data_IF_340760067131
#
_entry.id   IF_340760067131
#
_cell.length_a   1.000
_cell.length_b   1.000
_cell.length_c   1.000
_cell.angle_alpha   90.00
_cell.angle_beta   90.00
_cell.angle_gamma   90.00
#
_symmetry.space_group_name_H-M   'P 1'
#
loop_
_entity.id
_entity.type
_entity.pdbx_description
1 polymer ?
#
# COMPACT_ATOMS: atom_id res chain seq x y z
N UNK A 1 -40.94 -1.03 -58.52
CA UNK A 1 -42.41 0.07 -58.55
C UNK A 1 -41.95 1.41 -57.30
N UNK A 2 -41.76 2.61 -57.75
CA UNK A 2 -42.67 3.17 -57.60
C UNK A 2 -41.86 4.83 -56.52
N UNK A 3 -40.90 5.05 -56.65
CA UNK A 3 -41.44 6.49 -56.94
C UNK A 3 -41.64 7.52 -55.93
N UNK A 4 -40.67 8.28 -55.35
CA UNK A 4 -40.27 9.58 -55.51
C UNK A 4 -41.27 10.83 -54.80
N UNK A 5 -40.74 11.48 -53.98
CA UNK A 5 -40.81 12.95 -54.22
C UNK A 5 -40.31 14.07 -52.97
N UNK A 6 -39.16 14.88 -53.05
CA UNK A 6 -38.90 16.20 -53.64
C UNK A 6 -39.61 17.12 -52.86
N UNK A 7 -39.19 18.35 -52.23
CA UNK A 7 -39.75 19.35 -52.14
C UNK A 7 -38.50 19.78 -51.16
N UNK A 8 -37.28 21.00 -51.18
CA UNK A 8 -37.62 22.46 -51.83
C UNK A 8 -38.39 23.25 -50.79
N UNK A 9 -37.77 23.95 -50.01
CA UNK A 9 -37.68 25.36 -50.36
C UNK A 9 -37.09 26.55 -48.93
N UNK A 10 -35.92 26.79 -49.34
CA UNK A 10 -35.34 28.02 -48.69
C UNK A 10 -36.58 29.53 -48.90
N UNK A 11 -36.41 30.73 -48.22
CA UNK A 11 -35.73 31.67 -48.55
C UNK A 11 -34.61 32.59 -47.51
N UNK A 12 -33.92 33.05 -48.10
CA UNK A 12 -33.05 34.26 -47.56
C UNK A 12 -33.55 35.15 -46.54
N UNK A 13 -33.43 35.95 -45.73
CA UNK A 13 -33.16 37.91 -45.33
C UNK A 13 -32.53 38.20 -44.70
N UNK A 14 -31.90 39.26 -45.26
CA UNK A 14 -30.11 39.85 -45.58
C UNK A 14 -30.67 40.98 -44.93
N UNK A 15 -30.12 41.91 -43.71
CA UNK A 15 -30.21 43.12 -42.97
C UNK A 15 -29.13 42.84 -42.15
N UNK A 16 -27.99 43.94 -41.93
CA UNK A 16 -27.51 44.68 -42.52
C UNK A 16 -27.24 45.75 -41.71
N UNK A 17 -26.28 45.75 -40.50
CA UNK A 17 -25.81 46.79 -40.14
C UNK A 17 -24.17 46.79 -39.48
N UNK A 18 -23.58 48.07 -39.42
CA UNK A 18 -22.27 48.42 -39.51
C UNK A 18 -21.85 48.36 -38.05
N UNK A 19 -20.55 48.59 -37.91
CA UNK A 19 -19.87 48.43 -36.46
C UNK A 19 -19.61 49.61 -36.03
N UNK A 20 -20.13 49.70 -34.20
CA UNK A 20 -19.55 50.67 -33.40
C UNK A 20 -18.87 50.59 -33.12
N UNK A 21 -18.18 51.75 -32.31
CA UNK A 21 -16.48 51.91 -31.90
C UNK A 21 -16.74 51.97 -30.03
N UNK A 22 -15.46 51.84 -29.59
CA UNK A 22 -15.40 51.52 -27.94
C UNK A 22 -15.76 52.53 -26.67
N UNK A 23 -17.03 52.83 -26.00
CA UNK A 23 -16.89 53.54 -25.22
C UNK A 23 -16.12 53.33 -23.91
N UNK A 24 -15.21 54.33 -22.94
CA UNK A 24 -14.75 54.68 -22.09
C UNK A 24 -15.22 54.36 -20.62
N UNK A 25 -14.17 53.56 -20.23
CA UNK A 25 -14.22 53.09 -18.80
C UNK A 25 -14.21 54.40 -18.01
N UNK A 26 -15.45 54.26 -17.02
CA UNK A 26 -15.79 55.17 -15.68
C UNK A 26 -14.62 54.96 -14.53
N UNK A 27 -13.95 56.30 -14.52
CA UNK A 27 -12.92 56.19 -13.07
C UNK A 27 -13.06 56.02 -11.65
N UNK A 28 -13.31 55.43 -11.01
CA UNK A 28 -13.11 55.31 -9.69
C UNK A 28 -12.74 56.40 -8.92
N UNK A 29 -13.60 56.99 -7.92
CA UNK A 29 -13.33 58.10 -6.58
C UNK A 29 -12.16 57.15 -5.35
N UNK A 30 -10.97 58.12 -5.19
CA UNK A 30 -10.02 57.97 -4.20
C UNK A 30 -10.60 58.25 -3.46
N UNK A 31 -10.46 57.54 -2.24
CA UNK A 31 -10.89 57.67 -0.69
C UNK A 31 -9.56 58.11 -0.07
N UNK A 32 -10.16 58.53 1.19
CA UNK A 32 -9.40 59.55 2.14
C UNK A 32 -7.95 58.90 2.70
N UNK A 33 -7.16 59.66 3.36
CA UNK A 33 -6.28 59.37 4.37
C UNK A 33 -7.06 59.61 5.37
N UNK A 34 -6.20 58.45 6.51
CA UNK A 34 -7.02 58.43 7.69
C UNK A 34 -5.45 58.93 8.50
N UNK A 35 -5.37 59.38 9.59
CA UNK A 35 -4.73 59.88 10.65
C UNK A 35 -3.62 59.35 11.13
N UNK A 36 -2.41 59.06 11.30
CA UNK A 36 -1.44 58.95 12.09
C UNK A 36 -1.62 58.84 13.87
N UNK A 37 -1.50 58.43 14.43
CA UNK A 37 -1.48 58.37 15.65
C UNK A 37 -0.18 57.63 16.23
N UNK A 38 0.82 59.10 17.33
CA UNK A 38 2.01 58.64 17.46
C UNK A 38 2.05 57.48 18.90
N UNK A 39 2.57 56.92 19.03
CA UNK A 39 2.72 56.18 20.42
C UNK A 39 3.69 55.57 20.63
N UNK A 40 4.69 55.89 21.28
CA UNK A 40 6.27 56.00 21.33
C UNK A 40 6.35 54.14 22.31
N UNK A 41 6.80 53.11 22.42
CA UNK A 41 7.76 52.21 23.18
C UNK A 41 8.90 52.08 23.12
N UNK A 42 9.50 51.97 24.32
CA UNK A 42 10.94 51.91 23.82
C UNK A 42 11.67 50.83 23.47
N UNK A 43 13.01 50.71 23.03
CA UNK A 43 13.78 49.50 21.89
C UNK A 43 14.52 49.46 23.15
N UNK A 44 14.72 47.65 23.49
CA UNK A 44 15.95 46.87 23.99
C UNK A 44 16.96 46.72 23.26
N UNK A 45 17.99 46.80 23.28
CA UNK A 45 19.19 45.87 22.35
C UNK A 45 19.35 44.89 22.37
N UNK A 46 19.59 44.56 20.97
CA UNK A 46 20.17 43.17 20.93
C UNK A 46 20.73 42.66 19.52
N UNK A 47 21.27 43.70 19.57
CA UNK A 47 22.29 43.02 18.04
C UNK A 47 23.42 42.29 17.97
N UNK A 48 23.20 41.07 17.33
CA UNK A 48 24.50 40.26 17.09
C UNK A 48 24.49 40.33 15.72
N UNK A 49 26.40 40.96 15.68
CA UNK A 49 26.76 40.94 13.81
C UNK A 49 26.76 40.02 13.21
N UNK A 50 26.54 40.14 12.12
CA UNK A 50 26.72 38.93 11.04
C UNK A 50 28.12 39.50 10.38
N UNK A 51 28.99 38.28 10.24
CA UNK A 51 30.23 37.93 10.25
C UNK A 51 30.92 38.06 8.99
N UNK A 52 32.05 39.17 8.83
CA UNK A 52 31.61 39.51 7.33
C UNK A 52 31.98 38.94 6.37
N UNK A 53 32.15 39.11 4.79
CA UNK A 53 32.41 38.45 4.08
C UNK A 53 33.92 38.33 3.51
N UNK A 54 34.75 37.77 3.69
CA UNK A 54 36.35 38.49 3.22
C UNK A 54 36.15 38.52 1.74
N UNK A 55 37.33 39.87 1.17
CA UNK A 55 37.23 39.78 -0.43
C UNK A 55 37.83 38.91 -0.94
N UNK A 56 37.23 38.60 -2.36
CA UNK A 56 37.49 37.85 -3.43
C UNK A 56 38.98 38.60 -4.08
N UNK A 57 40.13 38.18 -3.46
CA UNK A 57 41.23 38.48 -4.50
C UNK A 57 41.35 37.90 -5.78
N UNK A 58 41.49 39.17 -6.92
CA UNK A 58 41.52 38.90 -8.11
C UNK A 58 42.62 38.12 -8.47
N UNK A 59 42.29 36.82 -9.10
CA UNK A 59 43.99 35.93 -9.08
C UNK A 59 43.88 35.72 -10.89
N UNK A 60 44.58 36.21 -11.88
CA UNK A 60 44.80 36.07 -13.14
C UNK A 60 44.95 34.83 -13.15
N UNK A 61 44.02 34.24 -14.04
CA UNK A 61 44.24 32.65 -14.30
C UNK A 61 44.81 32.74 -15.99
N UNK A 62 46.49 32.68 -15.75
CA UNK A 62 46.38 32.45 -17.52
C UNK A 62 46.58 31.28 -17.93
N UNK A 63 45.78 31.13 -18.83
CA UNK A 63 45.74 29.68 -20.10
C UNK A 63 46.63 28.52 -20.13
N UNK A 64 47.11 27.82 -19.73
CA UNK A 64 48.14 26.62 -19.74
C UNK A 64 48.30 26.98 -21.27
N UNK A 65 49.26 26.77 -21.96
CA UNK A 65 49.54 26.35 -23.55
C UNK A 65 49.76 25.38 -23.53
N UNK A 66 49.15 24.80 -24.80
CA UNK A 66 49.05 23.38 -25.43
C UNK A 66 50.82 22.95 -26.19
N UNK A 67 51.24 22.25 -25.38
CA UNK A 67 52.52 21.56 -25.87
C UNK A 67 52.25 20.84 -26.70
N UNK A 68 53.08 20.47 -28.05
CA UNK A 68 53.11 19.51 -29.12
C UNK A 68 53.65 18.43 -29.13
N UNK A 69 52.45 17.14 -29.05
CA UNK A 69 52.95 15.45 -28.94
C UNK A 69 54.01 15.35 -29.96
N UNK A 70 55.08 15.19 -29.10
CA UNK A 70 56.29 14.68 -29.54
C UNK A 70 56.12 12.85 -29.75
N UNK A 71 56.08 12.35 -30.89
CA UNK A 71 55.84 10.64 -30.98
C UNK A 71 56.97 10.42 -30.69
N UNK A 72 57.02 9.29 -29.87
CA UNK A 72 57.77 8.78 -28.99
C UNK A 72 56.91 7.42 -28.65
N UNK A 73 57.61 6.17 -29.79
CA UNK A 73 57.00 4.91 -29.81
C UNK A 73 58.08 4.57 -28.78
N UNK A 74 57.24 3.96 -27.56
CA UNK A 74 58.08 2.67 -26.45
C UNK A 74 57.61 1.12 -27.15
N UNK A 75 58.24 0.43 -27.29
CA UNK A 75 58.00 -1.09 -27.53
C UNK A 75 57.20 -1.64 -26.50
N UNK A 76 56.51 -2.65 -26.77
CA UNK A 76 55.50 -3.32 -25.83
C UNK A 76 56.41 -4.18 -25.72
N UNK A 77 56.67 -4.71 -24.00
CA UNK A 77 57.47 -5.55 -23.50
C UNK A 77 56.80 -7.11 -24.18
N UNK A 78 57.68 -8.01 -24.78
CA UNK A 78 57.72 -8.99 -25.12
C UNK A 78 56.93 -10.46 -24.34
N UNK A 79 56.05 -11.14 -24.14
CA UNK A 79 55.26 -12.19 -24.27
C UNK A 79 56.70 -13.62 -23.66
N UNK A 80 57.18 -13.61 -22.38
CA UNK A 80 57.61 -14.43 -22.45
C UNK A 80 57.08 -16.23 -22.68
N UNK A 81 58.07 -17.24 -23.31
CA UNK A 81 57.39 -18.31 -23.37
C UNK A 81 57.24 -19.15 -22.69
N UNK A 82 55.41 -19.78 -22.19
CA UNK A 82 54.99 -20.83 -21.66
C UNK A 82 55.86 -21.88 -21.43
N UNK A 83 56.33 -22.11 -20.65
CA UNK A 83 57.22 -23.54 -20.20
C UNK A 83 56.32 -24.56 -19.58
N UNK A 84 56.22 -25.53 -20.55
CA UNK A 84 55.46 -26.56 -20.42
C UNK A 84 55.76 -27.01 -19.42
N UNK A 85 55.23 -27.25 -18.19
CA UNK A 85 55.43 -27.83 -16.93
C UNK A 85 54.46 -29.20 -16.65
N UNK A 86 54.57 -30.29 -16.30
CA UNK A 86 54.17 -31.21 -16.67
C UNK A 86 53.20 -31.42 -14.85
N UNK A 87 51.98 -31.97 -15.61
CA UNK A 87 50.92 -32.22 -14.11
C UNK A 87 51.54 -32.73 -13.06
N UNK A 88 51.49 -32.43 -12.23
CA UNK A 88 51.05 -33.49 -10.62
C UNK A 88 50.38 -33.14 -10.01
N UNK A 89 49.45 -33.92 -9.89
CA UNK A 89 48.09 -34.01 -8.93
C UNK A 89 48.64 -33.30 -7.49
N UNK A 90 48.38 -33.16 -6.94
CA UNK A 90 48.19 -33.00 -5.37
C UNK A 90 47.68 -34.06 -4.78
N UNK A 91 49.06 -34.92 -3.70
CA UNK A 91 48.68 -36.15 -3.38
C UNK A 91 47.74 -35.28 -2.08
N UNK A 92 46.73 -36.33 -2.29
CA UNK A 92 45.23 -36.24 -0.98
C UNK A 92 46.16 -37.02 0.25
N UNK A 93 46.50 -35.92 1.28
CA UNK A 93 46.90 -36.20 2.98
C UNK A 93 45.95 -37.36 3.53
N UNK A 94 46.25 -38.29 3.85
CA UNK A 94 45.74 -39.07 5.12
C UNK A 94 45.04 -38.38 6.03
N UNK A 95 43.56 -38.15 5.95
CA UNK A 95 42.73 -37.81 7.48
C UNK A 95 42.96 -38.85 8.57
N UNK A 96 43.84 -38.20 9.70
CA UNK A 96 43.97 -38.46 10.84
C UNK A 96 42.56 -38.77 11.10
N UNK A 97 42.26 -40.78 11.56
CA UNK A 97 40.90 -41.04 12.16
C UNK A 97 41.09 -40.38 13.65
N UNK A 98 39.86 -39.32 13.89
CA UNK A 98 39.73 -39.01 15.18
C UNK A 98 37.84 -39.70 14.91
N UNK A 99 38.29 -40.57 15.54
CA UNK A 99 36.36 -41.28 15.60
C UNK A 99 36.30 -40.83 17.27
N UNK A 100 35.15 -39.66 16.98
CA UNK A 100 34.34 -39.76 18.42
C UNK A 100 33.31 -40.72 18.56
N UNK A 101 32.91 -41.81 19.38
CA UNK A 101 31.77 -42.95 19.78
C UNK A 101 30.75 -42.66 19.44
N UNK A 102 29.87 -42.86 18.48
CA UNK A 102 28.15 -42.82 18.55
C UNK A 102 28.14 -43.63 19.96
N UNK A 103 26.99 -42.95 20.46
CA UNK A 103 26.04 -44.02 21.07
C UNK A 103 25.66 -44.76 20.90
N UNK A 104 25.61 -46.11 21.40
CA UNK A 104 25.16 -47.20 20.66
C UNK A 104 23.19 -47.26 21.49
N UNK A 105 23.14 -47.41 19.52
CA UNK A 105 21.61 -47.97 20.30
C UNK A 105 21.23 -49.25 21.12
N UNK A 106 20.52 -49.38 22.04
CA UNK A 106 20.08 -50.08 22.68
C UNK A 106 19.07 -51.30 22.15
N UNK A 107 19.14 -52.69 21.66
CA UNK A 107 18.73 -53.48 21.46
C UNK A 107 17.19 -53.25 21.63
N UNK A 108 16.27 -53.29 20.40
CA UNK A 108 15.14 -53.44 20.34
C UNK A 108 14.68 -54.55 21.07
N UNK A 109 13.97 -54.29 22.45
CA UNK A 109 13.02 -55.57 23.25
C UNK A 109 11.99 -56.04 21.63
N UNK A 110 11.38 -57.06 21.85
CA UNK A 110 10.49 -57.50 21.06
C UNK A 110 9.37 -57.59 21.53
N UNK A 111 8.60 -56.06 22.48
CA UNK A 111 7.35 -56.01 22.68
C UNK A 111 6.22 -56.40 22.67
N UNK A 112 5.68 -57.62 22.24
CA UNK A 112 4.29 -58.28 22.23
C UNK A 112 3.23 -57.33 22.18
N UNK A 113 3.22 -57.06 21.02
CA UNK A 113 1.26 -56.43 20.85
C UNK A 113 0.34 -57.01 21.82
N UNK A 114 0.10 -56.36 22.60
CA UNK A 114 -1.24 -56.23 23.23
C UNK A 114 -2.29 -55.16 23.19
N UNK A 115 -2.94 -55.54 22.13
CA UNK A 115 -4.31 -54.43 21.89
C UNK A 115 -4.74 -54.77 23.39
N UNK A 116 -5.70 -53.69 23.57
CA UNK A 116 -6.52 -53.51 24.83
C UNK A 116 -7.77 -54.02 24.02
N UNK A 117 -8.02 -55.37 25.01
CA UNK A 117 -9.49 -56.07 24.70
C UNK A 117 -10.67 -55.10 25.27
N UNK A 118 -11.91 -55.06 24.40
CA UNK A 118 -12.84 -54.14 24.68
C UNK A 118 -13.62 -55.04 25.62
N UNK A 119 -14.01 -54.49 26.50
CA UNK A 119 -14.81 -54.82 27.42
C UNK A 119 -16.21 -55.52 27.29
N UNK A 120 -16.65 -56.55 27.96
CA UNK A 120 -17.81 -56.93 27.28
C UNK A 120 -19.26 -56.49 27.73
N UNK A 121 -20.21 -56.00 26.81
CA UNK A 121 -21.16 -55.68 26.84
C UNK A 121 -22.13 -56.44 27.88
N UNK A 122 -22.30 -55.98 28.65
CA UNK A 122 -23.30 -56.30 29.70
C UNK A 122 -24.41 -56.60 29.18
N UNK A 123 -25.41 -57.45 28.63
CA UNK A 123 -26.67 -57.58 28.10
C UNK A 123 -27.36 -57.82 29.10
N UNK A 124 -27.73 -56.84 29.93
CA UNK A 124 -29.07 -56.49 31.03
C UNK A 124 -30.63 -56.50 30.58
N UNK A 125 -30.94 -57.83 30.56
CA UNK A 125 -32.44 -57.99 29.92
C UNK A 125 -33.26 -57.58 30.99
N UNK A 126 -33.88 -56.53 30.91
CA UNK A 126 -34.96 -56.36 31.83
C UNK A 126 -36.53 -56.49 30.93
N UNK A 127 -37.30 -57.68 31.49
CA UNK A 127 -38.13 -57.77 31.11
C UNK A 127 -39.37 -56.38 31.19
N UNK A 128 -40.41 -56.37 30.23
CA UNK A 128 -41.48 -55.38 30.28
C UNK A 128 -42.22 -55.68 31.23
N UNK A 129 -43.08 -55.17 31.74
CA UNK A 129 -44.39 -55.70 32.24
C UNK A 129 -45.04 -55.24 31.71
N UNK A 130 -46.18 -55.90 32.01
CA UNK A 130 -47.54 -55.89 30.81
C UNK A 130 -48.30 -54.67 31.30
N UNK A 131 -49.45 -54.69 29.84
CA UNK A 131 -50.33 -53.79 29.52
C UNK A 131 -51.63 -53.85 30.60
N UNK A 132 -51.71 -53.10 31.87
CA UNK A 132 -52.78 -53.08 32.37
C UNK A 132 -53.55 -51.83 32.20
N UNK A 133 -54.89 -51.61 32.00
CA UNK A 133 -55.36 -50.72 31.59
C UNK A 133 -55.85 -49.52 32.64
N UNK A 134 -55.40 -48.53 32.69
CA UNK A 134 -56.07 -47.54 34.04
C UNK A 134 -56.91 -46.32 33.53
N UNK A 135 -57.70 -45.68 34.16
CA UNK A 135 -58.85 -45.20 33.68
C UNK A 135 -58.08 -43.12 33.88
N UNK A 136 -59.02 -42.73 32.89
CA UNK A 136 -58.37 -41.27 32.63
C UNK A 136 -58.40 -40.57 34.10
N UNK A 137 -57.98 -39.90 34.23
CA UNK A 137 -57.63 -38.89 35.67
C UNK A 137 -57.03 -37.33 34.06
N UNK A 138 -57.84 -36.56 34.48
CA UNK A 138 -57.26 -35.12 33.78
C UNK A 138 -56.71 -34.66 35.08
N UNK A 139 -55.29 -34.27 34.57
CA UNK A 139 -54.05 -33.47 35.40
C UNK A 139 -54.34 -31.65 34.64
N UNK A 140 -54.11 -30.73 35.16
CA UNK A 140 -54.41 -29.49 34.40
C UNK A 140 -53.33 -29.39 33.63
N UNK A 141 -53.40 -28.78 32.70
CA UNK A 141 -52.73 -28.49 31.80
C UNK A 141 -51.52 -26.78 31.78
N UNK A 142 -50.04 -27.70 32.28
CA UNK A 142 -49.15 -27.15 31.77
C UNK A 142 -48.85 -26.23 30.98
N UNK A 143 -49.15 -24.97 31.06
CA UNK A 143 -48.61 -23.78 30.63
C UNK A 143 -47.54 -23.46 29.81
N UNK A 144 -47.07 -24.42 28.52
CA UNK A 144 -45.76 -24.34 27.91
C UNK A 144 -45.18 -22.91 27.78
N UNK A 145 -43.76 -22.36 27.99
CA UNK A 145 -43.35 -21.02 27.93
C UNK A 145 -43.64 -20.67 27.19
N UNK A 146 -43.86 -19.76 27.22
CA UNK A 146 -44.43 -18.51 25.61
C UNK A 146 -42.67 -18.48 24.97
N UNK A 147 -42.74 -18.84 24.00
CA UNK A 147 -41.90 -18.38 22.92
C UNK A 147 -41.92 -17.27 22.90
N UNK A 148 -40.67 -16.46 23.38
CA UNK A 148 -40.38 -15.56 23.26
C UNK A 148 -39.97 -14.76 21.70
N UNK A 149 -41.09 -14.09 21.58
CA UNK A 149 -41.46 -13.48 20.30
C UNK A 149 -39.78 -12.70 19.84
N UNK A 150 -38.74 -13.50 19.11
CA UNK A 150 -37.95 -12.01 18.81
C UNK A 150 -38.21 -10.41 18.26
N UNK A 151 -37.91 -10.13 19.27
CA UNK A 151 -38.34 -8.43 19.70
C UNK A 151 -37.40 -7.95 18.11
N UNK A 152 -37.85 -6.19 17.92
CA UNK A 152 -37.40 -6.34 16.54
C UNK A 152 -35.78 -6.29 16.73
N UNK A 153 -35.28 -6.69 15.39
CA UNK A 153 -34.21 -6.62 15.71
C UNK A 153 -33.27 -5.14 15.86
N UNK A 154 -32.35 -5.50 17.27
CA UNK A 154 -31.88 -3.88 17.41
C UNK A 154 -31.36 -3.53 15.87
N UNK A 155 -31.86 -1.79 15.97
CA UNK A 155 -30.79 -1.15 14.78
C UNK A 155 -29.71 -1.44 15.22
N UNK A 156 -28.90 -1.41 14.20
CA UNK A 156 -27.07 -1.45 14.21
C UNK A 156 -26.82 -0.43 14.83
N UNK A 157 -25.90 -0.40 15.84
CA UNK A 157 -25.86 1.34 17.46
C UNK A 157 -25.12 2.42 15.97
N UNK A 158 -26.15 3.34 15.86
CA UNK A 158 -25.92 4.39 15.13
C UNK A 158 -24.77 4.61 15.65
N UNK A 159 -23.65 4.97 14.45
CA UNK A 159 -22.35 5.99 14.48
C UNK A 159 -21.17 5.04 14.18
N UNK A 160 -19.89 6.04 13.95
CA UNK A 160 -18.84 5.09 13.78
C UNK A 160 -17.97 4.11 15.19
N UNK A 161 -16.90 3.37 14.98
CA UNK A 161 -16.23 2.72 16.30
C UNK A 161 -15.64 3.80 15.97
N UNK A 162 -15.46 4.11 18.00
CA UNK A 162 -14.16 5.17 18.25
C UNK A 162 -12.92 4.93 18.16
N UNK A 163 -12.47 3.48 18.20
CA UNK A 163 -11.12 3.74 17.11
C UNK A 163 -10.89 4.15 15.61
N UNK A 164 -11.91 4.59 15.09
CA UNK A 164 -11.83 4.46 13.79
C UNK A 164 -12.11 5.77 13.70
N UNK A 165 -13.05 6.76 14.74
CA UNK A 165 -12.48 8.02 14.49
C UNK A 165 -11.19 8.38 15.24
N UNK A 166 -10.61 8.33 16.31
CA UNK A 166 -9.24 8.61 16.48
C UNK A 166 -8.68 8.48 16.15
N UNK A 167 -8.66 7.24 14.80
CA UNK A 167 -7.56 7.38 13.93
C UNK A 167 -7.29 8.09 12.76
N UNK A 168 -9.08 8.59 12.36
CA UNK A 168 -9.25 9.70 11.77
C UNK A 168 -8.70 10.97 12.00
N UNK A 169 -9.01 11.37 13.14
CA UNK A 169 -8.17 12.53 13.84
C UNK A 169 -6.69 12.50 13.63
N UNK A 170 -5.81 11.69 13.94
CA UNK A 170 -4.57 11.72 13.73
C UNK A 170 -3.57 11.23 14.68
N UNK A 171 -4.77 10.84 16.04
CA UNK A 171 -4.39 10.14 17.11
C UNK A 171 -3.00 9.13 17.29
N UNK A 172 -3.52 7.75 16.55
CA UNK A 172 -2.58 6.96 16.61
C UNK A 172 -3.17 5.66 15.74
N UNK A 173 -2.76 4.19 15.66
CA UNK A 173 -3.05 3.91 14.70
C UNK A 173 -4.51 2.82 15.13
N UNK A 174 -5.43 1.92 14.58
CA UNK A 174 -6.70 2.27 15.06
C UNK A 174 -6.36 0.89 15.86
N UNK A 175 -5.29 0.07 16.48
CA UNK A 175 -5.28 -1.04 17.52
C UNK A 175 -4.61 -0.25 18.66
N UNK A 176 -3.77 0.95 18.14
CA UNK A 176 -3.43 1.68 19.63
C UNK A 176 -4.68 2.69 20.38
N UNK A 177 -5.55 3.12 19.09
CA UNK A 177 -6.37 3.42 19.59
C UNK A 177 -7.83 3.29 20.56
N UNK A 178 -7.50 1.65 20.36
CA UNK A 178 -8.19 0.89 21.17
C UNK A 178 -7.16 0.44 22.52
N UNK A 179 -5.81 0.61 22.43
CA UNK A 179 -5.13 0.42 24.14
C UNK A 179 -5.30 1.74 24.36
N UNK A 180 -5.76 2.74 23.77
CA UNK A 180 -5.92 3.44 24.61
C UNK A 180 -7.54 4.06 24.99
N UNK A 181 -8.61 3.21 24.37
CA UNK A 181 -9.89 3.14 24.92
C UNK A 181 -10.04 2.24 26.20
N UNK A 182 -9.50 1.03 26.19
CA UNK A 182 -9.28 -0.10 27.56
C UNK A 182 -8.07 0.58 28.81
N UNK A 183 -7.65 1.94 28.57
CA UNK A 183 -6.73 2.33 29.83
C UNK A 183 -7.42 3.48 30.17
N UNK A 184 -8.96 3.87 29.35
CA UNK A 184 -9.56 4.90 29.82
C UNK A 184 -9.28 6.19 29.78
N UNK A 185 -8.45 6.78 28.53
CA UNK A 185 -7.72 7.65 27.97
C UNK A 185 -9.34 8.51 27.18
N UNK A 186 -9.92 8.17 26.86
CA UNK A 186 -10.99 8.20 25.86
C UNK A 186 -12.53 8.87 26.55
N UNK A 187 -12.94 9.59 26.82
CA UNK A 187 -14.21 10.10 26.69
C UNK A 187 -15.29 10.93 26.04
N UNK A 188 -16.46 10.38 25.67
CA UNK A 188 -17.66 10.56 24.98
C UNK A 188 -19.10 11.42 25.55
N UNK A 189 -18.73 12.37 24.95
CA UNK A 189 -19.67 13.67 25.92
C UNK A 189 -19.48 13.21 28.04
N UNK A 190 -18.54 13.26 27.78
CA UNK A 190 -17.49 13.32 29.35
C UNK A 190 -17.97 12.17 29.79
N UNK A 191 -17.96 10.98 29.78
CA UNK A 191 -18.64 9.54 30.24
C UNK A 191 -17.03 8.67 29.67
N UNK A 192 -16.33 8.47 30.47
CA UNK A 192 -14.91 7.60 30.70
C UNK A 192 -15.82 6.31 29.60
N UNK A 193 -15.02 6.06 28.12
CA UNK A 193 -15.46 4.82 27.79
C UNK A 193 -14.30 3.84 27.72
N UNK A 194 -14.35 2.49 28.06
CA UNK A 194 -13.28 1.64 28.11
C UNK A 194 -13.32 0.00 27.52
N UNK A 195 -14.77 0.43 26.93
CA UNK A 195 -15.28 -0.70 26.13
C UNK A 195 -14.86 -0.69 24.53
N UNK A 196 -14.53 -1.86 23.96
CA UNK A 196 -14.08 -2.03 22.83
C UNK A 196 -15.25 -2.32 21.90
N UNK A 197 -15.35 -1.58 21.09
CA UNK A 197 -16.39 -1.72 19.83
C UNK A 197 -17.05 -0.58 20.08
N UNK A 198 -16.91 0.43 21.04
CA UNK A 198 -18.17 1.34 21.32
C UNK A 198 -18.10 2.62 20.13
N UNK A 199 -19.17 3.07 20.29
CA UNK A 199 -19.44 4.14 18.74
C UNK A 199 -19.74 5.45 18.74
N UNK A 200 -19.77 5.97 18.09
CA UNK A 200 -20.05 7.33 18.68
C UNK A 200 -20.21 8.45 17.08
N UNK A 201 -21.16 9.36 17.25
CA UNK A 201 -21.30 9.94 16.39
C UNK A 201 -19.92 11.43 15.88
N UNK A 202 -18.76 11.29 15.42
CA UNK A 202 -18.42 12.49 15.19
C UNK A 202 -18.96 13.85 14.98
N UNK A 203 -20.23 14.05 14.56
CA UNK A 203 -20.46 15.28 14.53
C UNK A 203 -21.59 15.65 15.42
N UNK A 204 -22.11 15.07 16.06
CA UNK A 204 -23.35 15.34 17.37
C UNK A 204 -22.69 14.91 19.04
N UNK A 205 -21.42 13.86 18.94
CA UNK A 205 -20.41 13.74 20.01
C UNK A 205 -19.57 14.18 20.40
N UNK A 206 -19.16 14.81 21.63
CA UNK A 206 -17.97 15.56 22.50
C UNK A 206 -17.14 14.41 22.41
N UNK A 207 -15.85 14.12 22.19
CA UNK A 207 -14.77 13.49 21.88
C UNK A 207 -13.95 13.74 22.92
N UNK A 208 -13.12 13.76 23.60
CA UNK A 208 -11.73 14.18 24.22
C UNK A 208 -10.66 12.55 24.17
N UNK A 209 -9.93 12.93 24.23
CA UNK A 209 -8.27 12.02 24.66
C UNK A 209 -7.47 13.07 26.00
N UNK A 210 -7.66 12.46 26.68
CA UNK A 210 -6.78 13.03 28.00
C UNK A 210 -7.68 14.68 28.43
N UNK A 211 -8.72 14.75 28.41
CA UNK A 211 -9.86 15.93 28.81
C UNK A 211 -9.50 16.53 27.16
N UNK A 212 -8.88 16.98 26.33
CA UNK A 212 -8.48 17.43 24.98
C UNK A 212 -9.38 17.23 23.66
N UNK A 213 -10.18 18.42 23.27
CA UNK A 213 -11.50 17.65 22.25
C UNK A 213 -10.31 16.94 21.06
N UNK A 214 -10.71 15.93 20.60
CA UNK A 214 -9.80 15.10 19.73
C UNK A 214 -11.15 16.25 17.79
N UNK A 215 -10.26 16.66 17.42
CA UNK A 215 -10.86 17.13 16.08
C UNK A 215 -10.31 15.91 14.73
N UNK A 216 -11.21 16.45 14.18
CA UNK A 216 -11.07 15.78 12.75
C UNK A 216 -9.85 16.02 11.82
N UNK A 217 -8.96 15.53 11.43
CA UNK A 217 -7.75 16.05 10.64
C UNK A 217 -7.93 16.02 9.27
N UNK A 218 -7.37 17.40 8.63
CA UNK A 218 -7.82 17.56 7.00
C UNK A 218 -7.40 16.15 6.34
N UNK A 219 -8.01 15.61 5.31
CA UNK A 219 -7.91 14.54 4.07
C UNK A 219 -6.59 15.40 3.37
N UNK A 220 -5.23 13.79 3.84
CA UNK A 220 -4.33 14.33 2.74
C UNK A 220 -3.97 12.96 1.96
N UNK A 221 -3.63 13.41 0.47
CA UNK A 221 -3.51 12.67 -0.71
C UNK A 221 -2.02 12.69 -1.57
N UNK A 222 -1.23 11.60 -1.53
CA UNK A 222 0.54 12.28 -1.70
C UNK A 222 0.39 10.76 -2.59
N UNK A 223 1.03 11.11 -3.76
CA UNK A 223 1.77 10.12 -4.84
C UNK A 223 2.98 9.92 -4.62
N UNK A 224 3.91 9.16 -4.37
CA UNK A 224 4.75 9.08 -4.24
C UNK A 224 6.03 8.00 -5.28
N UNK A 225 6.74 8.27 -5.19
CA UNK A 225 7.96 7.00 -6.33
C UNK A 225 8.66 6.44 -5.69
N UNK A 226 8.06 5.57 -4.76
CA UNK A 226 8.67 3.92 -3.71
C UNK A 226 10.58 3.69 -4.51
N UNK A 227 11.36 4.32 -3.97
CA UNK A 227 12.63 3.56 -4.40
C UNK A 227 12.58 2.33 -4.17
N UNK A 228 14.00 1.34 -3.90
CA UNK A 228 14.12 0.05 -3.67
C UNK A 228 14.53 0.30 -2.25
N UNK A 229 14.82 -0.54 -1.10
CA UNK A 229 15.55 -0.49 0.15
C UNK A 229 14.78 0.16 0.96
N UNK A 230 13.33 0.17 0.94
CA UNK A 230 12.60 0.97 1.65
C UNK A 230 11.21 0.05 1.90
N UNK A 231 10.45 0.09 3.16
CA UNK A 231 9.45 -1.47 3.56
C UNK A 231 8.41 -0.21 3.75
N UNK A 232 7.57 -0.70 3.21
CA UNK A 232 5.73 0.16 2.95
C UNK A 232 5.67 -0.13 4.17
N UNK A 233 5.86 0.34 5.02
CA UNK A 233 4.78 0.90 6.41
C UNK A 233 5.22 1.60 7.44
N UNK A 234 4.11 2.00 8.17
CA UNK A 234 4.57 3.38 9.05
C UNK A 234 5.69 3.41 9.88
N UNK A 235 5.25 2.20 10.63
CA UNK A 235 6.65 1.49 11.61
C UNK A 235 7.12 -0.01 11.47
N UNK A 236 8.78 -0.08 11.31
CA UNK A 236 9.55 -1.17 10.85
C UNK A 236 10.32 -2.09 12.18
N UNK A 237 9.81 -2.92 12.67
CA UNK A 237 10.29 -3.52 13.94
C UNK A 237 11.86 -4.15 14.07
N UNK A 238 12.54 -4.39 12.48
CA UNK A 238 13.62 -4.48 12.41
C UNK A 238 14.58 -3.54 12.02
N UNK A 239 14.13 -2.21 12.20
CA UNK A 239 14.55 -0.78 12.05
C UNK A 239 15.00 -0.49 10.93
N UNK A 240 14.33 -1.18 9.69
CA UNK A 240 14.82 -0.70 8.54
C UNK A 240 14.28 0.30 8.02
N UNK A 241 15.03 1.26 6.55
CA UNK A 241 14.63 2.64 6.75
C UNK A 241 12.91 2.17 5.99
N UNK A 242 11.71 2.88 6.77
CA UNK A 242 10.21 3.18 6.01
C UNK A 242 10.09 4.37 4.94
N UNK A 243 9.10 3.86 4.37
CA UNK A 243 8.66 4.85 3.12
C UNK A 243 8.53 6.16 4.01
N UNK A 244 8.22 6.32 5.10
CA UNK A 244 7.61 7.68 6.10
C UNK A 244 9.32 8.38 6.19
N UNK A 245 10.03 8.02 6.33
CA UNK A 245 11.25 8.52 6.12
C UNK A 245 11.39 9.74 4.53
N UNK A 246 10.93 9.19 3.39
CA UNK A 246 10.95 10.14 2.64
C UNK A 246 9.93 11.17 2.63
N UNK A 247 8.69 11.25 3.40
CA UNK A 247 7.64 12.17 3.67
C UNK A 247 8.40 12.93 4.90
N UNK A 248 9.06 14.45 3.76
CA UNK A 248 9.56 15.53 4.82
C UNK A 248 8.56 16.39 4.58
N UNK A 249 8.05 17.10 5.96
CA UNK A 249 7.67 18.49 5.68
C UNK A 249 5.69 18.17 5.77
N UNK A 250 5.78 16.41 6.25
CA UNK A 250 4.51 16.59 6.14
C UNK A 250 4.01 15.88 8.15
N UNK A 251 2.81 16.70 8.38
CA UNK A 251 2.64 17.00 9.56
C UNK A 251 1.36 15.90 9.68
N UNK A 252 0.69 15.80 9.14
CA UNK A 252 -0.26 14.82 9.35
C UNK A 252 0.09 13.32 8.63
N UNK A 253 -1.09 12.61 10.17
CA UNK A 253 -0.64 11.50 10.20
C UNK A 253 -0.98 10.38 8.79
N UNK A 254 -0.34 10.38 7.73
CA UNK A 254 -0.52 9.80 6.88
C UNK A 254 0.27 8.07 6.68
N UNK A 255 -0.80 6.87 6.26
CA UNK A 255 0.18 5.89 5.66
C UNK A 255 -0.07 5.52 4.29
N UNK A 256 0.86 4.17 3.55
CA UNK A 256 0.37 3.75 2.46
C UNK A 256 -1.03 2.89 2.21
N UNK A 257 -1.35 3.22 1.07
CA UNK A 257 -2.56 2.52 0.60
C UNK A 257 -1.99 1.15 -0.25
N UNK A 258 -2.38 0.33 0.56
CA UNK A 258 -1.59 -1.12 -0.25
C UNK A 258 -0.15 -0.73 0.41
N UNK A 259 0.47 -1.69 -0.33
CA UNK A 259 2.23 -2.34 -0.43
C UNK A 259 3.16 -2.38 -1.42
N UNK A 260 4.23 -2.39 -1.31
CA UNK A 260 4.93 -2.58 -2.31
C UNK A 260 6.20 -3.30 -1.95
N UNK A 261 6.52 -4.17 -2.30
CA UNK A 261 7.56 -4.80 -1.11
C UNK A 261 8.92 -4.17 -1.78
N UNK A 262 10.10 -4.25 -0.81
CA UNK A 262 11.38 -4.00 -0.20
C UNK A 262 11.90 -3.79 -1.42
N UNK A 263 12.18 -4.58 -2.17
CA UNK A 263 12.53 -4.75 -3.76
C UNK A 263 11.86 -4.17 -4.80
N UNK A 264 11.24 -3.88 -4.47
CA UNK A 264 10.00 -3.42 -5.82
C UNK A 264 9.81 -1.47 -5.54
N UNK A 265 9.71 -1.09 -6.71
CA UNK A 265 9.61 0.23 -6.76
C UNK A 265 8.40 0.90 -7.30
N UNK A 266 8.39 2.40 -7.45
CA UNK A 266 7.32 3.18 -8.68
C UNK A 266 5.88 3.62 -7.53
N UNK A 267 4.92 3.63 -8.28
CA UNK A 267 3.83 4.72 -7.70
C UNK A 267 3.49 4.16 -6.22
N UNK A 268 3.44 4.51 -5.24
CA UNK A 268 2.57 4.44 -3.95
C UNK A 268 1.74 5.79 -3.72
N UNK A 269 0.51 5.22 -3.09
CA UNK A 269 -0.56 6.41 -2.91
C UNK A 269 -0.31 6.46 -1.32
N UNK A 270 -0.05 7.50 -0.56
CA UNK A 270 0.08 7.81 1.00
C UNK A 270 -1.17 8.48 1.21
N UNK A 271 -1.70 8.32 2.22
CA UNK A 271 -3.20 9.50 2.87
C UNK A 271 -3.45 9.11 4.26
N UNK A 272 -4.02 9.62 4.91
CA UNK A 272 -5.23 9.72 6.12
C UNK A 272 -6.68 9.07 6.15
N UNK A 273 -7.03 9.34 4.75
CA UNK A 273 -8.53 8.97 4.37
C UNK A 273 -8.74 7.31 4.31
N UNK A 274 -9.14 7.14 5.60
CA UNK A 274 -9.38 5.49 5.72
C UNK A 274 -10.46 5.00 4.95
N UNK A 275 -11.54 5.56 4.26
CA UNK A 275 -12.20 5.15 3.51
C UNK A 275 -11.45 5.29 2.07
N UNK A 276 -11.29 6.43 1.86
CA UNK A 276 -10.35 5.82 0.29
C UNK A 276 -9.62 4.61 0.08
N UNK A 277 -8.71 4.69 1.30
CA UNK A 277 -8.20 3.64 1.19
C UNK A 277 -8.31 2.26 1.62
N UNK A 278 -9.16 1.97 2.40
CA UNK A 278 -10.06 0.43 2.03
C UNK A 278 -10.81 0.41 0.78
N UNK A 279 -11.38 1.28 -0.14
CA UNK A 279 -12.06 1.25 -1.08
C UNK A 279 -10.89 0.46 -2.13
N UNK A 280 -10.09 1.51 -2.29
CA UNK A 280 -8.89 1.36 -3.35
C UNK A 280 -7.70 0.31 -2.78
N UNK A 281 -7.89 -0.77 -1.82
CA UNK A 281 -7.65 -1.89 -1.52
C UNK A 281 -8.32 -3.43 -1.54
N UNK A 282 -9.68 -2.71 -1.59
CA UNK A 282 -10.50 -4.10 -1.52
C UNK A 282 -10.43 -4.63 -2.97
N UNK A 283 -10.07 -6.07 -2.84
CA UNK A 283 -10.44 -6.95 -3.80
C UNK A 283 -11.92 -6.71 -4.52
N UNK A 284 -12.84 -6.14 -3.86
CA UNK A 284 -14.04 -6.01 -4.85
C UNK A 284 -13.95 -4.82 -5.53
N UNK A 285 -12.94 -3.46 -5.55
CA UNK A 285 -13.28 -2.69 -6.42
C UNK A 285 -12.12 -3.17 -7.54
N UNK A 286 -11.75 -3.92 -7.79
CA UNK A 286 -10.97 -4.49 -8.81
C UNK A 286 -9.95 -3.34 -9.51
N UNK A 287 -9.41 -2.32 -8.57
CA UNK A 287 -8.58 -1.76 -9.48
C UNK A 287 -7.44 -1.90 -9.64
N UNK A 288 -7.43 -1.66 -10.91
CA UNK A 288 -6.17 -1.83 -12.00
C UNK A 288 -4.51 -1.13 -11.38
N UNK A 289 -3.48 -1.97 -11.21
CA UNK A 289 -2.29 -1.73 -11.38
C UNK A 289 -1.23 -2.30 -12.48
N UNK A 290 -0.79 -1.60 -12.59
CA UNK A 290 0.21 -1.92 -13.89
C UNK A 290 1.51 -1.23 -13.69
N UNK A 291 2.24 -2.44 -14.25
CA UNK A 291 3.50 -3.08 -13.58
C UNK A 291 4.95 -3.04 -14.89
N UNK A 292 5.85 -2.34 -14.90
CA UNK A 292 7.06 -3.17 -15.58
C UNK A 292 7.90 -3.50 -14.97
N UNK A 293 8.24 -5.32 -15.41
CA UNK A 293 8.88 -6.30 -15.04
C UNK A 293 9.75 -6.45 -15.42
N UNK A 294 11.29 -6.52 -15.74
CA UNK A 294 12.24 -6.99 -16.08
C UNK A 294 12.48 -8.47 -15.59
N UNK A 295 11.79 -9.60 -16.45
CA UNK A 295 12.20 -10.86 -16.09
C UNK A 295 13.99 -11.35 -16.98
N UNK A 296 14.18 -12.71 -16.64
CA UNK A 296 15.16 -13.33 -16.54
C UNK A 296 14.59 -13.95 -18.15
N UNK A 297 14.97 -14.36 -19.51
CA UNK A 297 14.91 -14.65 -20.68
C UNK A 297 13.51 -14.34 -20.68
N UNK A 298 13.19 -14.51 -22.01
CA UNK A 298 12.19 -14.90 -22.56
C UNK A 298 11.13 -15.37 -22.54
N UNK A 299 9.65 -15.56 -22.02
CA UNK A 299 8.93 -16.74 -22.12
C UNK A 299 8.45 -17.00 -23.26
N UNK A 300 7.74 -18.29 -23.49
CA UNK A 300 6.87 -18.88 -24.75
C UNK A 300 5.52 -18.00 -24.74
N UNK A 301 5.53 -18.15 -25.71
CA UNK A 301 3.84 -17.32 -26.08
C UNK A 301 3.00 -18.00 -25.24
N UNK A 302 2.50 -19.22 -25.01
CA UNK A 302 1.88 -20.03 -24.59
C UNK A 302 2.11 -19.88 -22.64
N UNK A 303 2.94 -19.46 -22.12
CA UNK A 303 3.15 -19.20 -20.85
C UNK A 303 2.25 -17.62 -20.15
N UNK A 304 2.58 -16.64 -21.37
CA UNK A 304 2.02 -15.91 -21.44
C UNK A 304 0.44 -15.68 -21.63
N UNK A 305 0.22 -16.89 -21.99
CA UNK A 305 -1.33 -16.75 -22.06
C UNK A 305 -1.77 -17.49 -21.27
N UNK A 306 -1.45 -18.52 -20.85
CA UNK A 306 -1.61 -19.42 -19.29
C UNK A 306 -1.87 -18.06 -18.06
N UNK A 307 -0.96 -16.81 -18.22
CA UNK A 307 -1.32 -15.91 -17.47
C UNK A 307 -2.20 -15.25 -17.63
N UNK A 308 -2.50 -14.48 -19.02
CA UNK A 308 -3.64 -13.96 -19.54
C UNK A 308 -5.13 -14.78 -18.92
N UNK A 309 -5.56 -15.99 -18.97
CA UNK A 309 -6.29 -16.74 -18.49
C UNK A 309 -6.47 -17.02 -16.98
N UNK A 310 -5.49 -16.54 -16.73
CA UNK A 310 -5.36 -17.25 -15.22
C UNK A 310 -4.52 -18.27 -14.43
N UNK A 311 -3.53 -17.95 -14.21
CA UNK A 311 -2.56 -18.96 -14.22
C UNK A 311 -2.88 -19.68 -12.72
N UNK A 312 -2.69 -21.41 -12.19
CA UNK A 312 -2.43 -21.69 -11.49
C UNK A 312 -1.33 -21.41 -10.44
N UNK A 313 -1.45 -21.00 -9.22
CA UNK A 313 0.12 -20.68 -8.33
C UNK A 313 -0.39 -21.37 -6.89
N UNK A 314 0.48 -22.33 -6.23
CA UNK A 314 -0.03 -22.67 -5.24
C UNK A 314 -1.41 -23.41 -4.74
N UNK A 315 -1.46 -24.22 -5.89
CA UNK A 315 -3.00 -24.61 -5.97
C UNK A 315 -4.03 -24.07 -6.17
N UNK A 316 -3.76 -22.63 -5.53
CA UNK A 316 -4.69 -21.68 -6.50
C UNK A 316 -5.11 -20.85 -7.43
N UNK A 317 -6.22 -20.84 -8.34
CA UNK A 317 -6.40 -20.22 -9.61
C UNK A 317 -5.98 -18.57 -9.38
N UNK A 318 -5.34 -17.65 -9.81
CA UNK A 318 -5.48 -16.20 -9.95
C UNK A 318 -6.22 -15.57 -10.71
N UNK A 319 -6.23 -14.33 -10.74
CA UNK A 319 -7.60 -13.44 -11.76
C UNK A 319 -6.76 -13.68 -12.85
N UNK A 320 -7.25 -13.23 -14.45
CA UNK A 320 -6.90 -12.99 -15.46
C UNK A 320 -5.91 -11.85 -15.44
N UNK A 321 -4.87 -10.97 -16.11
CA UNK A 321 -3.80 -10.62 -16.22
C UNK A 321 -3.76 -10.34 -17.52
N UNK A 322 -3.55 -8.68 -17.56
CA UNK A 322 -2.98 -8.49 -19.13
C UNK A 322 -1.40 -7.91 -18.79
N UNK A 323 -0.95 -8.85 -20.10
CA UNK A 323 0.62 -8.97 -19.97
C UNK A 323 0.57 -9.01 -21.96
N UNK A 324 1.85 -7.51 -21.79
CA UNK A 324 2.21 -7.01 -22.92
C UNK A 324 4.00 -7.15 -22.93
N UNK A 325 4.51 -7.42 -24.14
CA UNK A 325 6.05 -6.74 -24.15
C UNK A 325 6.17 -5.49 -24.54
N UNK A 326 6.48 -5.21 -23.32
CA UNK A 326 7.31 -3.38 -23.24
C UNK A 326 8.65 -3.53 -24.21
N UNK A 327 9.92 -3.77 -23.69
CA UNK A 327 10.50 -4.06 -24.80
C UNK A 327 11.64 -5.75 -24.87
N UNK A 328 11.36 -5.83 -26.20
CA UNK A 328 12.29 -6.99 -26.83
C UNK A 328 13.66 -7.16 -25.78
N UNK A 329 14.18 -7.99 -25.72
CA UNK A 329 15.85 -8.96 -25.70
C UNK A 329 15.73 -9.91 -24.82
N UNK A 330 17.00 -10.33 -24.21
CA UNK A 330 17.07 -11.45 -23.49
C UNK A 330 16.50 -11.46 -22.44
N UNK A 331 16.72 -10.53 -21.95
CA UNK A 331 16.08 -10.01 -20.62
C UNK A 331 14.91 -8.92 -20.99
N UNK A 332 13.41 -9.20 -21.50
CA UNK A 332 12.52 -8.29 -21.32
C UNK A 332 12.20 -7.38 -20.48
N UNK A 333 11.54 -6.38 -20.96
CA UNK A 333 10.26 -5.55 -20.23
C UNK A 333 9.12 -6.39 -20.56
N UNK A 334 8.43 -6.39 -19.49
CA UNK A 334 7.16 -6.55 -19.94
C UNK A 334 6.41 -5.82 -18.66
N UNK A 335 4.62 -5.39 -19.99
CA UNK A 335 3.46 -4.78 -18.94
C UNK A 335 2.71 -5.36 -18.47
N UNK A 336 2.54 -5.57 -16.95
CA UNK A 336 1.66 -6.22 -16.30
C UNK A 336 0.55 -5.93 -15.59
N UNK A 337 -0.58 -5.63 -16.32
CA UNK A 337 -1.54 -5.16 -15.25
C UNK A 337 -2.59 -6.16 -14.96
N UNK A 338 -2.64 -6.00 -12.86
CA UNK A 338 -3.01 -6.88 -11.66
C UNK A 338 -4.27 -6.22 -11.39
N UNK A 339 -5.53 -6.57 -11.37
CA UNK A 339 -6.64 -6.37 -10.64
C UNK A 339 -6.83 -6.81 -9.51
N UNK A 340 -6.07 -7.51 -9.06
CA UNK A 340 -5.90 -8.27 -7.16
C UNK A 340 -4.60 -7.92 -7.05
N UNK A 341 -3.70 -8.26 -5.75
CA UNK A 341 -2.56 -7.95 -5.38
C UNK A 341 -2.52 -9.01 -4.42
N UNK A 342 -1.94 -10.20 -4.74
CA UNK A 342 -1.62 -11.50 -3.79
C UNK A 342 0.18 -10.72 -3.30
N UNK A 343 0.50 -11.50 -1.81
CA UNK A 343 1.91 -11.58 -1.84
C UNK A 343 2.96 -11.88 -2.79
N UNK A 344 3.97 -10.82 -3.18
CA UNK A 344 4.77 -10.61 -4.26
C UNK A 344 4.10 -12.02 -5.58
N UNK A 345 2.82 -11.89 -5.95
CA UNK A 345 2.04 -12.43 -6.51
C UNK A 345 2.86 -12.20 -8.08
N UNK A 346 3.62 -11.22 -9.02
CA UNK A 346 4.17 -11.36 -9.67
C UNK A 346 5.62 -12.19 -9.80
N UNK A 347 6.05 -11.67 -8.81
CA UNK A 347 7.65 -12.76 -8.28
C UNK A 347 7.31 -13.64 -8.18
N UNK A 348 6.24 -14.68 -7.17
CA UNK A 348 5.75 -15.66 -7.83
C UNK A 348 5.26 -16.20 -9.49
N UNK A 349 4.83 -15.61 -10.11
CA UNK A 349 4.21 -16.11 -11.19
C UNK A 349 5.56 -16.81 -11.83
N UNK A 350 6.18 -15.65 -12.31
CA UNK A 350 7.25 -15.75 -12.87
C UNK A 350 8.18 -16.39 -12.66
N UNK A 351 8.42 -16.76 -11.53
CA UNK A 351 9.65 -17.74 -11.23
C UNK A 351 8.63 -18.94 -11.01
N UNK A 352 7.73 -19.31 -11.01
CA UNK A 352 7.09 -20.63 -11.10
C UNK A 352 7.31 -21.44 -12.14
N UNK A 353 7.47 -20.11 -13.69
CA UNK A 353 7.29 -20.76 -14.59
C UNK A 353 8.92 -20.85 -15.07
N UNK A 354 9.97 -20.41 -14.17
CA UNK A 354 11.71 -20.26 -14.49
C UNK A 354 11.89 -19.28 -15.06
N UNK A 355 11.49 -17.94 -14.87
CA UNK A 355 11.74 -16.33 -15.50
C UNK A 355 11.49 -15.49 -14.38
N UNK A 356 12.18 -15.36 -13.06
CA UNK A 356 12.31 -14.67 -12.18
C UNK A 356 12.27 -12.95 -12.47
N UNK A 357 11.81 -12.24 -11.61
CA UNK A 357 11.56 -11.01 -11.93
C UNK A 357 13.57 -10.59 -11.31
N UNK A 358 13.83 -9.87 -12.24
CA UNK A 358 15.12 -9.12 -11.41
C UNK A 358 14.83 -7.61 -10.97
N UNK A 359 13.69 -6.72 -11.97
CA UNK A 359 13.73 -5.33 -11.47
C UNK A 359 11.60 -5.41 -11.23
N UNK A 360 10.98 -4.99 -10.60
CA UNK A 360 9.64 -4.46 -10.63
C UNK A 360 9.24 -3.00 -9.84
N UNK A 361 8.58 -2.69 -11.18
CA UNK A 361 8.03 -1.54 -10.82
C UNK A 361 6.74 -0.73 -11.08
N UNK A 362 6.10 -0.56 -9.84
CA UNK A 362 5.00 0.48 -10.52
C UNK A 362 4.49 1.61 -11.64
N UNK A 363 3.75 1.55 -12.14
CA UNK A 363 4.08 2.23 -13.26
C UNK A 363 2.59 3.21 -13.18
N UNK A 364 1.49 2.80 -12.11
CA UNK A 364 -0.28 3.35 -12.46
C UNK A 364 -0.58 2.68 -11.45
N UNK A 365 -1.44 2.97 -10.77
CA UNK A 365 -2.31 2.65 -10.14
C UNK A 365 -3.48 3.06 -9.67
N UNK A 366 -4.84 2.49 -10.64
CA UNK A 366 -5.97 3.14 -10.67
C UNK A 366 -5.43 3.86 -11.86
N UNK A 367 -6.25 5.64 -11.87
CA UNK A 367 -6.19 6.29 -12.79
C UNK A 367 -4.87 7.44 -12.67
N UNK A 368 -4.02 6.68 -11.46
CA UNK A 368 -2.71 7.60 -11.51
C UNK A 368 -1.44 7.15 -12.13
N UNK A 369 -0.94 7.79 -12.89
CA UNK A 369 0.24 8.22 -13.16
C UNK A 369 0.95 9.21 -13.49
N UNK A 370 2.60 8.87 -13.01
CA UNK A 370 3.17 9.93 -13.25
C UNK A 370 4.74 9.71 -13.67
N UNK A 371 5.09 9.40 -15.35
CA UNK A 371 6.36 9.43 -15.48
C UNK A 371 7.35 10.03 -14.69
N UNK A 372 7.38 11.46 -14.83
CA UNK A 372 8.19 12.58 -14.78
C UNK A 372 8.46 12.68 -12.91
N UNK A 373 7.68 11.89 -11.83
CA UNK A 373 8.13 11.45 -10.81
C UNK A 373 9.28 10.79 -10.42
N UNK A 374 10.58 11.63 -9.80
CA UNK A 374 11.78 10.25 -9.79
C UNK A 374 11.89 9.43 -8.49
N UNK A 375 12.65 8.55 -8.60
CA UNK A 375 12.07 7.83 -7.19
C UNK A 375 12.62 8.70 -5.90
N UNK A 376 11.94 8.11 -4.59
CA UNK A 376 12.59 8.88 -3.80
C UNK A 376 11.65 10.02 -3.41
N UNK A 377 11.02 10.61 -5.08
CA UNK A 377 9.98 11.98 -4.62
C UNK A 377 9.10 11.60 -4.42
N UNK A 378 7.96 13.01 -4.14
CA UNK A 378 6.73 12.50 -3.56
C UNK A 378 6.18 13.92 -4.08
N UNK A 379 4.46 13.90 -4.24
CA UNK A 379 3.97 15.43 -3.84
C UNK A 379 2.28 14.96 -3.97
N UNK A 380 1.40 16.08 -3.74
CA UNK A 380 0.31 16.18 -3.41
C UNK A 380 -0.20 15.33 -4.90
N UNK A 381 -1.43 14.64 -4.54
CA UNK A 381 -2.53 14.72 -5.29
C UNK A 381 -3.08 16.32 -6.70
N UNK A 382 -3.47 15.87 -7.32
CA UNK A 382 -4.09 17.18 -7.90
C UNK A 382 -5.75 16.62 -8.01
N UNK A 383 -6.53 18.06 -7.65
CA UNK A 383 -8.19 18.38 -7.70
C UNK A 383 -8.79 17.04 -8.71
N UNK A 384 -8.33 16.56 -10.03
CA UNK A 384 -8.59 15.77 -10.89
C UNK A 384 -8.56 14.93 -10.23
N UNK A 385 -6.80 14.47 -10.08
CA UNK A 385 -6.28 12.47 -9.62
C UNK A 385 -7.38 12.46 -8.84
N UNK A 386 -7.63 13.43 -7.49
CA UNK A 386 -8.66 13.03 -6.52
C UNK A 386 -9.89 12.80 -6.86
N UNK A 387 -10.32 13.12 -7.68
CA UNK A 387 -12.14 13.23 -8.31
C UNK A 387 -12.16 11.76 -9.15
N UNK A 388 -11.11 11.75 -9.68
CA UNK A 388 -11.19 10.07 -10.45
C UNK A 388 -11.10 9.21 -9.67
N UNK A 389 -10.22 9.44 -8.62
CA UNK A 389 -9.87 8.47 -7.55
C UNK A 389 -11.18 7.88 -6.48
N UNK A 390 -12.17 8.99 -6.36
CA UNK A 390 -13.23 8.54 -5.71
C UNK A 390 -14.29 8.71 -6.68
N UNK A 391 -14.65 8.87 -7.75
CA UNK A 391 -15.24 8.01 -8.71
C UNK A 391 -15.15 6.77 -8.79
N UNK A 392 -14.08 6.26 -8.50
CA UNK A 392 -14.08 4.56 -8.16
C UNK A 392 -14.78 3.53 -7.79
#
# INVERSE_FOLDING_TARGET
MAQLRKAKTSPKHRTGAAPTKPGTAPRTPRTERTPRIEGAAPRTEGYTPRPERAPRSEGSASRPVRTPRTEGATPRPERAPRSEGSASRPVRTPRTEGATPRPERGPRSEGSSSRPERAPRREGFVPRPDRATRVAAKAPRTVSPLQSKKGPSAKAPEGERLQKILAHAGVASRRACETLILEGHVQVNGVTITELGARANPYRDVITLDFEPVQKEQPVYILMNKPKGYVTTVKDEEGRPTVMALLNGISARVYPVGRLDFNSEGLLLMTNDGELAQRLTSPDFHIPKVYLVKIHRTPRPETLDEFREGFRLDGRRLKPCGIEVHEKGDNPWLQVTLTEGKNQQIRKMFAAVGHPVSKLRRIQFGPLEDPALKPGHWRHLTAQELAALKSL
#
